data_IF_720868428839
#
_entry.id   IF_720868428839
#
_cell.length_a   1.000
_cell.length_b   1.000
_cell.length_c   1.000
_cell.angle_alpha   90.00
_cell.angle_beta   90.00
_cell.angle_gamma   90.00
#
_symmetry.space_group_name_H-M   'P 1'
#
loop_
_entity.id
_entity.type
_entity.pdbx_description
1 polymer ?
#
# COMPACT_ATOMS: atom_id res chain seq x y z
N UNK A 1 7.33 -3.82 8.28
CA UNK A 1 6.66 -6.00 8.89
C UNK A 1 7.30 -6.52 7.31
N UNK A 2 8.02 -6.95 7.04
CA UNK A 2 7.81 -8.38 6.16
C UNK A 2 6.37 -9.62 6.08
N UNK A 3 6.42 -9.89 5.19
CA UNK A 3 5.18 -10.83 5.24
C UNK A 3 5.64 -11.77 3.95
N UNK A 4 5.69 -12.91 4.12
CA UNK A 4 5.99 -13.85 3.04
C UNK A 4 4.96 -14.72 2.42
N UNK A 5 4.80 -14.80 0.89
CA UNK A 5 3.49 -14.97 0.25
C UNK A 5 4.08 -16.14 -0.32
N UNK A 6 4.84 -16.57 -0.43
CA UNK A 6 5.17 -18.03 -1.28
C UNK A 6 6.68 -18.20 -1.29
N UNK A 7 7.34 -19.43 -1.57
CA UNK A 7 8.96 -19.96 -1.57
C UNK A 7 8.70 -20.82 -2.76
N UNK A 8 9.59 -20.54 -4.26
CA UNK A 8 10.04 -21.33 -5.16
C UNK A 8 11.14 -22.06 -4.71
N UNK A 9 11.07 -22.85 -4.24
CA UNK A 9 11.97 -24.33 -3.66
C UNK A 9 13.01 -24.27 -5.07
N UNK A 10 12.37 -24.57 -6.31
CA UNK A 10 12.99 -25.23 -7.45
C UNK A 10 14.04 -23.70 -7.88
N UNK A 11 13.57 -22.84 -7.96
CA UNK A 11 14.28 -21.64 -8.39
C UNK A 11 14.90 -20.88 -7.24
N UNK A 12 14.37 -21.38 -5.95
CA UNK A 12 15.54 -20.83 -4.57
C UNK A 12 14.87 -19.10 -4.58
N UNK A 13 14.12 -19.06 -4.99
CA UNK A 13 13.31 -17.78 -4.71
C UNK A 13 12.35 -17.81 -3.64
N UNK A 14 11.88 -16.15 -3.43
CA UNK A 14 10.82 -16.66 -2.01
C UNK A 14 10.60 -14.55 -2.23
N UNK A 15 9.43 -14.92 -2.86
CA UNK A 15 8.28 -13.65 -2.58
C UNK A 15 7.32 -13.23 -1.29
N UNK A 16 7.64 -12.23 -1.15
CA UNK A 16 7.56 -11.19 -0.09
C UNK A 16 7.15 -9.89 0.02
N UNK A 17 6.34 -9.26 0.92
CA UNK A 17 5.42 -7.89 0.94
C UNK A 17 6.29 -7.06 2.30
N UNK A 18 6.98 -5.90 1.24
CA UNK A 18 7.70 -4.72 2.34
C UNK A 18 7.31 -3.38 2.08
N UNK A 19 7.92 -2.69 2.70
CA UNK A 19 8.11 -1.68 2.54
C UNK A 19 8.96 -0.65 3.28
N UNK A 20 10.22 -0.76 2.05
CA UNK A 20 11.48 -0.44 2.22
C UNK A 20 11.65 1.00 2.15
N UNK A 21 10.84 1.66 1.75
CA UNK A 21 10.71 3.22 1.28
C UNK A 21 10.13 4.27 2.57
N UNK A 22 8.70 3.72 2.57
CA UNK A 22 7.70 4.57 2.50
C UNK A 22 6.67 3.37 3.48
N UNK A 23 6.70 3.96 5.42
CA UNK A 23 5.93 2.82 5.92
C UNK A 23 4.41 2.91 5.47
N UNK A 24 3.97 3.59 5.09
CA UNK A 24 2.62 3.89 4.69
C UNK A 24 2.17 2.87 3.30
N UNK A 25 3.35 2.49 2.79
CA UNK A 25 3.32 1.64 1.30
C UNK A 25 3.61 0.57 1.64
N UNK A 26 3.10 -0.91 0.82
CA UNK A 26 3.05 -2.24 0.23
C UNK A 26 3.87 -2.34 -0.89
N UNK A 27 4.42 -3.41 -0.89
CA UNK A 27 4.67 -3.70 -2.03
C UNK A 27 5.48 -5.26 -2.26
N UNK A 28 4.87 -5.86 -3.19
CA UNK A 28 5.17 -7.43 -3.54
C UNK A 28 6.97 -7.42 -4.44
N UNK A 29 7.92 -7.92 -3.45
CA UNK A 29 9.26 -8.32 -3.98
C UNK A 29 9.23 -9.92 -4.17
N UNK A 30 10.53 -9.93 -5.03
CA UNK A 30 10.99 -11.16 -5.47
C UNK A 30 12.60 -10.99 -5.03
N UNK A 31 13.29 -12.37 -4.04
CA UNK A 31 14.81 -12.03 -3.74
C UNK A 31 15.06 -13.58 -4.22
N UNK A 32 16.27 -13.80 -3.74
CA UNK A 32 17.14 -15.29 -3.65
C UNK A 32 16.98 -15.54 -2.22
N UNK A 33 16.65 -16.80 -2.01
CA UNK A 33 16.65 -17.48 -0.40
C UNK A 33 17.36 -17.41 0.14
N UNK A 34 19.11 -17.33 -1.03
CA UNK A 34 19.89 -17.55 -0.39
C UNK A 34 20.56 -16.27 0.46
N UNK A 35 19.56 -15.24 0.52
CA UNK A 35 20.12 -13.69 0.87
C UNK A 35 21.31 -13.06 -0.76
N UNK A 36 21.55 -13.66 -1.26
CA UNK A 36 22.40 -13.39 -2.23
C UNK A 36 22.05 -13.11 -3.66
N UNK A 37 21.98 -12.06 -3.95
CA UNK A 37 21.31 -10.97 -4.72
C UNK A 37 20.24 -9.66 -4.84
N UNK A 38 19.89 -9.22 -5.57
CA UNK A 38 19.40 -7.90 -5.49
C UNK A 38 17.62 -8.23 -5.26
N UNK A 39 17.25 -7.27 -4.69
CA UNK A 39 15.72 -7.22 -4.33
C UNK A 39 14.79 -7.01 -6.10
N UNK A 40 13.79 -7.91 -6.40
CA UNK A 40 13.46 -7.47 -7.50
C UNK A 40 11.67 -7.19 -7.06
N UNK A 41 11.51 -5.51 -7.15
CA UNK A 41 10.32 -4.77 -7.04
C UNK A 41 9.21 -5.79 -8.65
N UNK A 42 8.40 -6.49 -7.79
CA UNK A 42 7.07 -6.93 -8.54
C UNK A 42 6.00 -6.28 -8.93
N UNK A 43 5.63 -5.55 -7.66
CA UNK A 43 4.54 -4.47 -7.83
C UNK A 43 4.93 -3.11 -8.92
N UNK A 44 3.84 -2.24 -9.30
CA UNK A 44 3.81 -1.92 -10.15
C UNK A 44 4.41 -0.44 -9.73
N UNK A 45 5.60 0.18 -10.00
CA UNK A 45 6.51 1.23 -9.37
C UNK A 45 5.66 3.10 -9.29
N UNK A 46 4.81 2.89 -10.57
CA UNK A 46 3.81 4.03 -10.92
C UNK A 46 2.48 3.66 -10.03
N UNK A 47 2.28 2.95 -9.22
CA UNK A 47 1.10 2.71 -8.55
C UNK A 47 1.45 2.92 -6.99
N UNK A 48 1.79 3.98 -6.57
CA UNK A 48 2.28 4.26 -4.81
C UNK A 48 0.67 4.42 -4.21
N UNK A 49 0.81 3.35 -2.97
CA UNK A 49 0.07 2.86 -2.16
C UNK A 49 0.27 1.30 -1.22
N UNK A 50 -1.13 1.00 -1.01
CA UNK A 50 -1.21 -0.77 -0.52
C UNK A 50 -1.57 -1.52 -1.69
N UNK A 51 -0.12 -2.61 -1.96
CA UNK A 51 -0.77 -3.76 -2.33
C UNK A 51 -0.76 -4.89 -1.19
N UNK A 52 -1.73 -5.88 -1.49
CA UNK A 52 -2.04 -6.79 -0.98
C UNK A 52 -2.37 -8.30 -2.30
N UNK A 53 -2.05 -9.28 -1.82
CA UNK A 53 -1.58 -10.27 -2.61
C UNK A 53 -2.03 -11.70 -2.05
N UNK A 54 -2.96 -12.29 -2.26
CA UNK A 54 -3.55 -13.86 -2.19
C UNK A 54 -2.67 -14.92 -3.27
N UNK A 55 -1.43 -15.40 -3.53
CA UNK A 55 -0.78 -16.24 -4.32
C UNK A 55 -1.07 -17.46 -4.15
N UNK A 56 -1.16 -17.52 -5.49
CA UNK A 56 -1.71 -19.29 -5.99
C UNK A 56 -0.10 -19.84 -5.57
N UNK A 57 -0.58 -21.51 -5.41
CA UNK A 57 0.70 -22.24 -4.72
C UNK A 57 1.73 -22.66 -5.47
N UNK A 58 1.65 -22.86 -7.17
CA UNK A 58 2.65 -22.93 -7.61
C UNK A 58 3.31 -21.35 -8.16
N UNK A 59 2.80 -20.52 -7.63
CA UNK A 59 3.32 -18.70 -7.33
C UNK A 59 3.34 -18.44 -8.91
N UNK A 60 1.93 -18.81 -9.98
CA UNK A 60 2.16 -18.27 -11.12
C UNK A 60 0.91 -17.06 -11.57
N UNK A 61 -0.13 -17.15 -10.43
CA UNK A 61 -1.17 -16.04 -10.63
C UNK A 61 -1.08 -15.19 -9.15
N UNK A 62 -1.98 -14.80 -8.76
CA UNK A 62 -2.14 -13.68 -7.51
C UNK A 62 -3.49 -13.40 -7.76
N UNK A 63 -4.56 -13.21 -6.64
CA UNK A 63 -5.69 -11.78 -6.87
C UNK A 63 -4.62 -10.85 -6.27
N UNK A 64 -4.76 -9.83 -6.86
CA UNK A 64 -3.94 -8.72 -6.14
C UNK A 64 -5.25 -7.66 -6.04
N UNK A 65 -5.13 -7.01 -4.73
CA UNK A 65 -5.75 -6.13 -4.14
C UNK A 65 -5.00 -4.62 -4.29
N UNK A 66 -5.30 -3.38 -4.78
CA UNK A 66 -4.66 -2.29 -4.65
C UNK A 66 -5.42 -1.23 -4.31
N UNK A 67 -4.93 -0.25 -3.13
CA UNK A 67 -5.79 0.72 -3.13
C UNK A 67 -4.56 2.13 -2.16
N UNK A 68 -5.50 3.24 -2.41
CA UNK A 68 -4.66 4.11 -1.98
C UNK A 68 -5.57 4.92 -0.67
N UNK A 69 -5.02 5.75 -0.19
CA UNK A 69 -6.40 6.98 0.80
C UNK A 69 -7.36 7.53 0.14
N UNK A 70 -6.97 7.46 -1.17
CA UNK A 70 -8.45 8.79 -1.31
C UNK A 70 -8.99 7.85 -2.66
N UNK A 71 -8.48 6.02 -2.93
CA UNK A 71 -9.47 5.21 -3.94
C UNK A 71 -9.58 4.27 -3.35
N UNK A 72 -11.07 3.86 -3.58
CA UNK A 72 -11.34 2.32 -3.31
C UNK A 72 -10.62 1.35 -3.83
N UNK A 73 -10.49 0.28 -2.94
CA UNK A 73 -9.59 -1.07 -3.37
C UNK A 73 -10.14 -1.87 -4.83
N UNK A 74 -8.74 -1.54 -5.98
CA UNK A 74 -9.40 -2.30 -7.14
C UNK A 74 -9.17 -3.98 -6.90
N UNK A 75 -9.65 -5.39 -7.48
CA UNK A 75 -9.40 -6.63 -7.31
C UNK A 75 -8.87 -6.79 -8.87
N UNK A 76 -8.04 -7.16 -8.76
CA UNK A 76 -7.27 -8.13 -10.22
C UNK A 76 -6.75 -9.50 -10.59
N UNK A 77 -7.13 -10.33 -11.05
CA UNK A 77 -6.51 -11.45 -11.08
C UNK A 77 -5.05 -10.87 -12.11
N UNK A 78 -4.12 -11.50 -11.71
CA UNK A 78 -2.30 -11.15 -12.34
C UNK A 78 -1.90 -12.65 -12.51
N UNK A 79 -0.81 -12.10 -13.44
CA UNK A 79 0.46 -13.27 -13.55
C UNK A 79 1.42 -12.92 -12.72
N UNK A 80 1.96 -14.43 -12.41
CA UNK A 80 3.19 -13.96 -11.39
C UNK A 80 4.40 -14.89 -12.48
N UNK A 81 5.62 -13.96 -12.59
CA UNK A 81 6.29 -12.92 -11.92
C UNK A 81 6.17 -11.77 -12.87
N UNK A 82 5.37 -11.83 -13.65
CA UNK A 82 5.43 -10.28 -14.33
C UNK A 82 4.28 -9.40 -14.22
N UNK A 83 3.47 -9.58 -13.33
CA UNK A 83 2.47 -8.54 -12.88
C UNK A 83 1.47 -8.18 -13.68
N UNK A 84 1.26 -8.74 -14.90
CA UNK A 84 0.52 -8.67 -15.90
C UNK A 84 -1.05 -8.80 -15.12
N UNK A 85 -1.93 -7.71 -15.49
CA UNK A 85 -3.49 -7.83 -15.44
C UNK A 85 -4.06 -8.96 -16.36
N UNK A 86 -4.75 -10.27 -15.60
CA UNK A 86 -5.36 -11.03 -16.71
C UNK A 86 -6.63 -10.72 -16.84
N UNK A 87 -7.09 -10.06 -15.38
CA UNK A 87 -8.77 -10.02 -15.28
C UNK A 87 -9.03 -9.19 -14.02
N UNK A 88 -9.76 -7.86 -14.27
CA UNK A 88 -10.16 -7.07 -13.27
C UNK A 88 -11.43 -7.88 -12.72
N UNK A 89 -11.22 -8.40 -11.66
CA UNK A 89 -12.22 -9.00 -10.67
C UNK A 89 -13.41 -7.79 -9.56
N UNK A 90 -13.11 -6.80 -9.78
CA UNK A 90 -13.68 -5.78 -8.97
C UNK A 90 -13.17 -4.57 -8.84
N UNK A 91 -13.98 -3.34 -9.57
CA UNK A 91 -13.03 -2.32 -9.50
C UNK A 91 -13.43 -1.43 -8.59
N UNK A 92 -14.75 -1.67 -8.18
CA UNK A 92 -15.51 -0.24 -6.90
C UNK A 92 -16.27 0.90 -7.84
N UNK A 93 -15.97 1.02 -8.79
CA UNK A 93 -17.31 1.85 -9.82
C UNK A 93 -18.09 2.55 -8.83
N UNK A 94 -19.05 2.26 -8.67
CA UNK A 94 -20.16 2.54 -8.01
C UNK A 94 -19.29 3.22 -6.90
N UNK A 95 -18.64 2.90 -5.94
CA UNK A 95 -18.36 3.88 -4.94
C UNK A 95 -17.30 4.46 -5.10
N UNK A 96 -16.51 4.39 -6.39
CA UNK A 96 -15.89 5.52 -6.62
C UNK A 96 -16.59 6.44 -7.01
N UNK A 97 -17.59 6.31 -7.79
CA UNK A 97 -18.63 7.28 -7.96
C UNK A 97 -19.10 8.28 -6.87
N UNK A 98 -19.52 7.78 -5.82
CA UNK A 98 -20.42 8.01 -4.87
C UNK A 98 -19.85 8.59 -4.12
N UNK A 99 -18.36 8.31 -3.97
CA UNK A 99 -17.20 9.17 -3.08
C UNK A 99 -16.47 10.29 -4.04
N UNK A 100 -16.72 10.36 -5.44
CA UNK A 100 -16.39 11.55 -5.60
C UNK A 100 -17.24 12.62 -5.94
N UNK A 101 -18.89 12.38 -5.08
CA UNK A 101 -19.76 13.29 -4.91
C UNK A 101 -19.54 14.08 -3.46
N UNK A 102 -18.78 13.18 -2.79
CA UNK A 102 -18.06 14.19 -1.53
C UNK A 102 -17.26 15.11 -1.39
N UNK A 103 -17.35 17.01 -1.29
CA UNK A 103 -16.12 17.78 -1.23
C UNK A 103 -15.27 16.94 -0.14
N UNK A 104 -14.30 17.13 -0.73
CA UNK A 104 -13.28 16.88 0.52
C UNK A 104 -11.68 17.47 0.15
N UNK A 105 -10.93 17.80 0.59
CA UNK A 105 -9.69 17.58 0.80
C UNK A 105 -9.37 17.06 0.54
N UNK A 106 -7.81 16.59 0.01
CA UNK A 106 -6.82 15.45 -0.35
C UNK A 106 -6.05 15.19 0.85
N UNK A 107 -6.38 14.17 1.49
CA UNK A 107 -5.56 13.82 2.84
C UNK A 107 -3.78 14.06 2.60
N UNK A 108 -3.18 14.90 4.03
CA UNK A 108 -2.18 15.57 3.37
C UNK A 108 -1.54 14.51 4.79
N UNK A 109 -0.04 13.72 3.83
CA UNK A 109 0.58 12.66 4.83
C UNK A 109 1.84 13.98 5.29
N UNK A 110 2.37 13.78 6.26
CA UNK A 110 3.64 14.53 6.97
C UNK A 110 4.28 13.65 8.04
N UNK A 111 5.39 14.42 8.11
CA UNK A 111 6.22 13.63 9.35
C UNK A 111 6.93 14.30 10.29
N UNK A 112 6.77 14.67 11.54
CA UNK A 112 7.18 15.49 12.73
C UNK A 112 8.13 14.74 13.24
N UNK A 113 9.72 15.45 13.13
CA UNK A 113 10.34 15.22 14.12
C UNK A 113 9.47 15.04 15.72
N UNK A 114 10.04 14.63 16.59
CA UNK A 114 9.80 14.35 17.74
C UNK A 114 11.11 14.55 18.95
N UNK A 115 12.22 14.73 18.26
CA UNK A 115 13.47 15.08 18.75
C UNK A 115 14.20 13.51 18.97
N UNK A 116 15.32 13.75 19.43
CA UNK A 116 16.25 12.28 19.56
C UNK A 116 16.61 11.41 18.02
N UNK A 117 16.42 12.38 17.14
CA UNK A 117 16.25 11.54 15.59
C UNK A 117 14.73 10.91 15.26
N UNK A 118 14.17 10.70 16.00
CA UNK A 118 13.07 9.94 15.96
C UNK A 118 11.99 10.67 14.71
N UNK A 119 11.34 10.21 14.67
CA UNK A 119 10.41 10.54 13.15
C UNK A 119 9.06 9.93 12.99
N UNK A 120 8.01 11.02 13.64
CA UNK A 120 6.69 10.51 13.43
C UNK A 120 5.90 10.59 12.40
N UNK A 121 5.66 9.84 11.39
CA UNK A 121 4.61 9.86 10.38
C UNK A 121 3.18 10.19 10.64
N UNK A 122 1.79 11.10 10.27
CA UNK A 122 0.68 11.40 10.73
C UNK A 122 0.49 11.89 9.06
N UNK A 123 -0.73 11.96 9.58
CA UNK A 123 -1.65 12.06 8.48
C UNK A 123 -2.84 13.72 8.71
N UNK A 124 -3.53 14.27 8.02
CA UNK A 124 -3.85 15.03 8.30
C UNK A 124 -5.38 15.21 7.37
N UNK A 125 -6.47 15.32 7.85
CA UNK A 125 -7.59 15.51 7.11
C UNK A 125 -8.21 16.97 7.36
N UNK A 126 -8.53 17.94 6.26
CA UNK A 126 -8.93 19.03 6.34
C UNK A 126 -10.50 19.16 6.04
N UNK A 127 -11.04 19.68 6.80
CA UNK A 127 -12.93 20.39 6.06
C UNK A 127 -12.59 20.65 4.70
N UNK A 128 -13.33 20.54 4.09
CA UNK A 128 -13.52 20.60 2.79
C UNK A 128 -13.25 22.22 2.37
N UNK A 129 -14.15 23.44 3.32
CA UNK A 129 -13.88 24.58 2.54
C UNK A 129 -12.72 25.32 3.87
N UNK A 130 -11.62 23.83 3.85
CA UNK A 130 -10.37 24.68 4.73
C UNK A 130 -10.04 26.07 3.93
N UNK A 131 -9.58 27.06 4.94
CA UNK A 131 -9.17 28.07 4.52
C UNK A 131 -7.86 28.28 6.03
N UNK A 132 -6.56 28.66 5.30
CA UNK A 132 -5.23 28.22 6.07
C UNK A 132 -5.06 29.89 7.00
N UNK A 133 -6.20 30.75 6.92
CA UNK A 133 -6.26 32.16 8.11
C UNK A 133 -6.83 31.92 9.16
N UNK A 134 -8.01 30.84 9.21
CA UNK A 134 -8.75 30.06 9.94
C UNK A 134 -8.72 29.54 11.05
N UNK A 135 -8.77 29.50 12.35
CA UNK A 135 -8.60 28.46 13.68
C UNK A 135 -9.41 27.33 13.28
N UNK A 136 -9.27 25.98 13.52
CA UNK A 136 -9.98 25.16 13.40
C UNK A 136 -9.94 24.35 14.87
N UNK A 137 -11.13 23.90 15.61
CA UNK A 137 -11.11 22.41 16.49
C UNK A 137 -10.34 21.14 15.75
N UNK A 138 -8.90 21.39 16.53
CA UNK A 138 -8.41 19.88 16.13
C UNK A 138 -8.85 19.03 16.95
N UNK A 139 -9.15 17.62 16.41
CA UNK A 139 -9.46 16.00 16.88
C UNK A 139 -8.04 15.22 16.21
N UNK A 140 -7.26 14.74 17.52
CA UNK A 140 -6.30 13.95 17.54
C UNK A 140 -6.96 12.49 17.69
N UNK A 141 -6.15 11.43 16.67
CA UNK A 141 -6.75 10.29 16.77
C UNK A 141 -5.67 9.01 16.60
N UNK A 142 -5.06 8.44 17.97
CA UNK A 142 -3.94 7.80 17.76
C UNK A 142 -4.69 6.47 18.24
N UNK A 143 -4.41 5.52 17.44
CA UNK A 143 -4.42 3.54 17.51
C UNK A 143 -3.67 3.01 18.68
N UNK A 144 -2.05 3.50 18.38
CA UNK A 144 -1.39 3.59 20.41
C UNK A 144 -1.33 1.91 20.52
N UNK A 145 -1.94 1.36 20.10
CA UNK A 145 -1.06 -0.06 20.01
C UNK A 145 0.07 -0.94 19.60
N UNK A 146 1.26 -1.17 20.52
CA UNK A 146 2.23 -1.85 19.91
C UNK A 146 2.00 -2.63 18.91
N UNK A 147 3.23 -2.62 17.58
CA UNK A 147 2.70 -3.14 16.49
C UNK A 147 1.68 -3.01 15.89
N UNK A 148 0.83 -2.13 15.86
CA UNK A 148 0.03 -1.53 14.44
C UNK A 148 0.50 -0.95 13.33
#
# INVERSE_FOLDING_TARGET
MIVIQGIDQKAGEMYYIASPENPAERYLYKTKISGKGEQTLLSPKDMPGTHLYDVSKDLKWAIHSYQTYERPPVYSLISLPSHDTVKVLEDNTELTDRLAQIEKQPVEFFRISIGEGIVLDGYCIKPPDFNPDKKYPLLFYIYGEPAG
#
